data_IF_850586706385
#
_entry.id   IF_850586706385
#
_cell.length_a   1.000
_cell.length_b   1.000
_cell.length_c   1.000
_cell.angle_alpha   90.00
_cell.angle_beta   90.00
_cell.angle_gamma   90.00
#
_symmetry.space_group_name_H-M   'P 1'
#
loop_
_entity.id
_entity.type
_entity.pdbx_description
1 polymer ?
#
# COMPACT_ATOMS: atom_id res chain seq x y z
N UNK A 1 14.37 -10.60 5.17
CA UNK A 1 12.78 -9.62 4.49
C UNK A 1 11.70 -10.96 5.40
N UNK A 2 11.03 -10.13 5.82
CA UNK A 2 9.51 -11.27 6.31
C UNK A 2 8.95 -11.39 5.23
N UNK A 3 8.35 -12.88 4.87
CA UNK A 3 7.88 -13.36 4.11
C UNK A 3 6.72 -12.70 3.95
N UNK A 4 6.14 -11.91 2.68
CA UNK A 4 4.75 -11.14 2.88
C UNK A 4 3.94 -12.59 2.77
N UNK A 5 2.92 -12.87 3.10
CA UNK A 5 1.66 -13.89 2.84
C UNK A 5 0.85 -12.73 2.16
N UNK A 6 0.07 -13.73 1.29
CA UNK A 6 -0.91 -12.82 0.43
C UNK A 6 -1.98 -13.63 0.31
N UNK A 7 -3.63 -13.64 0.43
CA UNK A 7 -4.06 -12.58 0.78
C UNK A 7 -3.67 -11.61 2.62
N UNK A 8 -3.34 -10.46 2.90
CA UNK A 8 -3.16 -9.83 4.27
C UNK A 8 -4.21 -8.86 4.69
N UNK A 9 -4.21 -8.35 5.84
CA UNK A 9 -4.75 -7.43 6.10
C UNK A 9 -3.76 -6.03 6.07
N UNK A 10 -4.10 -4.87 5.61
CA UNK A 10 -3.64 -4.07 5.56
C UNK A 10 -3.85 -2.78 6.16
N UNK A 11 -3.33 -1.50 6.38
CA UNK A 11 -3.44 -0.09 6.36
C UNK A 11 -2.69 0.66 5.52
N UNK A 12 -3.13 1.63 4.88
CA UNK A 12 -2.54 2.75 4.23
C UNK A 12 -1.49 3.28 4.86
N UNK A 13 -0.42 3.60 4.56
CA UNK A 13 0.40 4.85 5.92
C UNK A 13 0.82 5.54 4.63
N UNK A 14 1.28 6.49 5.51
CA UNK A 14 2.29 7.44 4.60
C UNK A 14 3.78 7.54 4.92
N UNK A 15 4.11 7.78 3.85
CA UNK A 15 5.89 7.76 3.31
C UNK A 15 6.33 9.24 3.26
N UNK A 16 6.46 9.71 4.25
CA UNK A 16 7.37 11.17 4.58
C UNK A 16 8.50 10.62 3.45
N UNK A 17 9.02 11.47 2.87
CA UNK A 17 9.88 11.52 1.64
C UNK A 17 10.76 11.08 1.41
N UNK A 18 11.43 9.97 1.87
CA UNK A 18 12.84 10.09 1.85
C UNK A 18 13.77 9.71 0.30
N UNK A 19 14.68 9.65 0.32
CA UNK A 19 15.64 9.38 -0.75
C UNK A 19 16.27 8.33 -0.70
N UNK A 20 15.84 7.54 -1.30
CA UNK A 20 16.54 6.19 -1.58
C UNK A 20 17.46 5.43 -3.18
N UNK A 21 18.58 5.97 -2.47
CA UNK A 21 19.22 5.28 -3.56
C UNK A 21 19.02 6.57 -4.97
N UNK A 22 18.45 8.23 -4.03
CA UNK A 22 18.68 8.95 -5.19
C UNK A 22 17.35 9.35 -5.50
N UNK A 23 16.41 8.33 -5.23
CA UNK A 23 14.73 8.13 -5.49
C UNK A 23 13.86 8.77 -4.41
N UNK A 24 13.34 9.96 -4.79
CA UNK A 24 13.12 10.49 -3.39
C UNK A 24 11.05 9.31 -3.66
N UNK A 25 11.33 8.67 -2.30
CA UNK A 25 10.17 7.97 -2.30
C UNK A 25 8.88 8.56 -1.41
N UNK A 26 8.16 9.37 -2.12
CA UNK A 26 6.94 9.45 -1.40
C UNK A 26 5.70 8.75 -1.86
N UNK A 27 4.63 9.24 -0.74
CA UNK A 27 3.12 8.94 -1.07
C UNK A 27 2.86 9.23 -2.34
N UNK A 28 2.56 8.10 -2.70
CA UNK A 28 1.51 8.90 -4.38
C UNK A 28 0.67 9.36 -4.10
N UNK A 29 -0.26 10.36 -4.96
CA UNK A 29 -1.06 11.19 -5.03
C UNK A 29 -2.54 10.92 -4.67
N UNK A 30 -3.00 9.29 -5.77
CA UNK A 30 -3.52 8.30 -5.45
C UNK A 30 -3.68 8.19 -4.10
N UNK A 31 -3.00 7.51 -2.93
CA UNK A 31 -2.90 6.97 -1.92
C UNK A 31 -3.60 7.98 -0.58
N UNK A 32 -2.74 9.24 -0.88
CA UNK A 32 -3.23 9.85 0.06
C UNK A 32 -4.75 10.38 0.84
N UNK A 33 -5.84 10.56 0.17
CA UNK A 33 -6.68 10.43 0.60
C UNK A 33 -7.33 9.35 1.60
N UNK A 34 -6.78 8.33 1.53
CA UNK A 34 -6.67 6.82 2.18
C UNK A 34 -5.88 6.43 2.88
N UNK A 35 -5.08 7.06 3.26
CA UNK A 35 -3.93 7.07 4.55
C UNK A 35 -4.95 6.78 6.08
N UNK A 36 -4.39 5.94 6.45
CA UNK A 36 -5.12 5.16 7.72
C UNK A 36 -6.07 4.64 7.48
N UNK A 37 -6.70 4.05 6.37
CA UNK A 37 -7.79 3.43 5.49
C UNK A 37 -6.89 2.35 5.61
N UNK A 38 -7.91 1.31 5.96
CA UNK A 38 -7.88 -0.58 6.29
C UNK A 38 -8.09 -1.15 5.02
N UNK A 39 -8.00 -2.18 4.73
CA UNK A 39 -8.33 -3.28 3.64
C UNK A 39 -7.28 -4.58 3.41
N UNK A 40 -7.71 -5.32 1.84
CA UNK A 40 -7.22 -6.26 1.98
C UNK A 40 -6.13 -6.21 0.66
N UNK A 41 -4.77 -6.89 0.64
CA UNK A 41 -4.11 -6.72 -0.27
C UNK A 41 -3.93 -8.02 -0.50
N UNK A 42 -3.52 -8.19 -1.69
CA UNK A 42 -3.69 -9.29 -2.51
C UNK A 42 -2.64 -9.55 -3.67
N UNK A 43 -2.26 -10.62 -4.39
CA UNK A 43 -1.47 -10.83 -5.57
C UNK A 43 -2.46 -10.91 -7.05
N UNK A 44 -2.33 -9.97 -7.57
CA UNK A 44 -2.73 -10.16 -9.17
C UNK A 44 -2.42 -9.64 -10.24
N UNK A 45 -2.05 -11.04 -10.51
CA UNK A 45 -1.64 -10.79 -12.50
C UNK A 45 0.32 -9.96 -11.88
N UNK A 46 0.76 -10.13 -11.32
CA UNK A 46 1.89 -9.76 -10.84
C UNK A 46 2.30 -8.30 -10.36
N UNK A 47 0.83 -7.78 -9.91
CA UNK A 47 1.15 -6.93 -8.88
C UNK A 47 0.45 -7.09 -7.74
N UNK A 48 0.48 -5.85 -6.76
CA UNK A 48 -0.52 -6.24 -5.34
C UNK A 48 -1.87 -5.15 -6.20
N UNK A 49 -2.98 -5.69 -5.70
CA UNK A 49 -4.21 -5.18 -5.24
C UNK A 49 -4.71 -4.99 -4.26
N UNK A 50 -4.93 -3.41 -3.71
CA UNK A 50 -5.41 -3.15 -2.12
C UNK A 50 -7.04 -3.17 -2.32
N UNK A 51 -7.80 -3.84 -1.75
CA UNK A 51 -9.22 -3.53 -1.53
C UNK A 51 -9.43 -2.89 -0.31
N UNK A 52 -9.78 -1.56 -0.14
CA UNK A 52 -9.94 -0.94 1.27
C UNK A 52 -11.59 -1.32 1.19
N UNK A 53 -11.96 -1.24 2.63
CA UNK A 53 -13.19 -1.60 3.25
C UNK A 53 -14.12 -0.85 3.10
N UNK A 54 -14.24 0.15 2.16
CA UNK A 54 -15.12 1.19 1.90
C UNK A 54 -15.69 0.83 0.37
N UNK A 55 -14.77 0.04 -0.49
CA UNK A 55 -14.88 -0.62 -1.58
C UNK A 55 -14.03 0.41 -2.79
N UNK A 56 -12.98 1.08 -1.98
CA UNK A 56 -12.15 1.97 -3.39
C UNK A 56 -10.64 0.46 -3.74
N UNK A 57 -10.39 0.62 -4.69
CA UNK A 57 -9.29 -0.03 -5.19
C UNK A 57 -8.38 0.63 -5.05
N UNK A 58 -6.80 0.51 -4.81
CA UNK A 58 -5.44 1.19 -4.95
C UNK A 58 -4.61 -0.20 -5.46
N UNK A 59 -3.90 0.14 -6.51
CA UNK A 59 -2.64 -0.63 -6.68
C UNK A 59 -1.66 -0.82 -6.25
N UNK A 60 -0.46 -1.51 -5.60
CA UNK A 60 0.18 -1.67 -4.99
C UNK A 60 1.46 -0.93 -5.20
N UNK A 61 1.63 0.08 -7.04
CA UNK A 61 2.61 1.32 -7.15
C UNK A 61 1.70 2.44 -6.66
N UNK A 62 0.11 2.33 -6.64
CA UNK A 62 -0.03 3.63 -6.50
C UNK A 62 -0.38 3.89 -4.76
N UNK A 63 0.14 2.96 -3.87
CA UNK A 63 0.03 2.88 -2.61
C UNK A 63 1.02 2.87 -1.68
N UNK A 64 1.33 3.15 -0.56
CA UNK A 64 2.30 2.62 0.85
C UNK A 64 1.55 2.14 2.08
N UNK A 65 1.77 0.59 1.75
CA UNK A 65 0.53 -0.01 2.90
C UNK A 65 1.49 -1.15 3.48
N UNK A 66 1.22 -0.97 4.94
CA UNK A 66 1.87 -2.44 5.77
C UNK A 66 0.57 -3.22 6.19
N UNK A 67 1.19 -4.54 6.53
CA UNK A 67 0.61 -5.53 6.66
C UNK A 67 -0.34 -5.65 8.29
N UNK A 68 -1.43 -5.58 8.72
CA UNK A 68 -1.89 -5.56 10.38
C UNK A 68 -2.49 -6.85 10.71
N UNK A 69 -2.23 -6.96 12.46
CA UNK A 69 -2.42 -8.46 12.60
C UNK A 69 -3.97 -8.41 12.78
#
# INVERSE_FOLDING_TARGET
>A
MTEQTYPTRCRIIDVAGEVWNGIRIRTPAASRPHIGKEGTAALDGGCVRVTLDDGTVLMGYDCWWEPIT
#
